data_IF_811486792409
#
_entry.id   IF_811486792409
#
_cell.length_a   1.000
_cell.length_b   1.000
_cell.length_c   1.000
_cell.angle_alpha   90.00
_cell.angle_beta   90.00
_cell.angle_gamma   90.00
#
_symmetry.space_group_name_H-M   'P 1'
#
loop_
_entity.id
_entity.type
_entity.pdbx_description
1 polymer ?
#
# COMPACT_ATOMS: atom_id res chain seq x y z
N UNK A 1 -22.39 -0.64 30.29
CA UNK A 1 -21.86 -1.78 29.49
C UNK A 1 -23.48 -2.71 29.13
N UNK A 2 -24.24 -3.27 30.43
CA UNK A 2 -25.43 -3.57 30.42
C UNK A 2 -26.13 -2.85 29.30
N UNK A 3 -27.10 -1.58 29.40
CA UNK A 3 -27.27 -0.85 28.35
C UNK A 3 -27.32 -1.30 26.64
N UNK A 4 -26.04 -1.52 26.41
CA UNK A 4 -25.56 -1.60 25.44
C UNK A 4 -25.66 -3.02 24.03
N UNK A 5 -25.75 -4.09 25.75
CA UNK A 5 -26.26 -5.12 25.17
C UNK A 5 -27.70 -5.51 24.90
N UNK A 6 -28.36 -4.88 25.66
CA UNK A 6 -29.77 -4.47 25.54
C UNK A 6 -30.64 -3.42 24.42
N UNK A 7 -29.52 -2.52 24.24
CA UNK A 7 -29.89 -1.90 23.19
C UNK A 7 -29.79 -3.34 21.63
N UNK A 8 -28.63 -3.49 21.77
CA UNK A 8 -28.39 -4.73 20.83
C UNK A 8 -29.47 -5.64 20.42
N UNK A 9 -29.88 -6.50 21.44
CA UNK A 9 -30.70 -6.92 21.59
C UNK A 9 -32.34 -6.49 21.05
N UNK A 10 -32.68 -5.56 21.11
CA UNK A 10 -33.56 -4.90 20.73
C UNK A 10 -33.63 -4.75 19.45
N UNK A 11 -32.49 -4.16 18.59
CA UNK A 11 -32.62 -3.58 17.54
C UNK A 11 -32.65 -4.76 16.19
N UNK A 12 -31.98 -5.98 16.88
CA UNK A 12 -32.19 -7.24 16.18
C UNK A 12 -33.48 -7.80 15.94
N UNK A 13 -34.22 -7.68 17.62
CA UNK A 13 -35.65 -8.24 17.34
C UNK A 13 -36.50 -7.38 16.61
N UNK A 14 -36.25 -6.18 16.27
CA UNK A 14 -37.01 -5.15 15.05
C UNK A 14 -36.90 -5.19 13.86
N UNK A 15 -35.85 -5.81 13.81
CA UNK A 15 -35.10 -5.89 12.30
C UNK A 15 -35.74 -7.12 11.97
N UNK A 16 -36.29 -8.76 12.60
CA UNK A 16 -36.63 -9.88 12.61
C UNK A 16 -35.97 -10.49 11.91
N UNK A 17 -34.32 -10.18 12.24
CA UNK A 17 -33.08 -11.23 11.18
C UNK A 17 -33.16 -12.14 12.94
N UNK A 18 -32.86 -13.34 12.64
CA UNK A 18 -31.89 -14.12 13.82
C UNK A 18 -30.58 -13.32 14.25
N UNK A 19 -29.99 -13.67 15.06
CA UNK A 19 -28.67 -13.16 15.83
C UNK A 19 -27.68 -13.70 14.98
N UNK A 20 -27.48 -15.34 14.85
CA UNK A 20 -26.79 -16.00 13.88
C UNK A 20 -26.95 -15.15 12.51
N UNK A 21 -27.97 -14.89 11.73
CA UNK A 21 -27.90 -14.62 10.43
C UNK A 21 -27.36 -13.31 10.31
N UNK A 22 -27.54 -12.67 10.88
CA UNK A 22 -26.44 -11.27 11.30
C UNK A 22 -25.17 -11.39 11.59
N UNK A 23 -24.38 -12.16 12.53
CA UNK A 23 -23.61 -12.24 13.16
C UNK A 23 -22.88 -12.99 11.07
N UNK A 24 -22.99 -13.92 10.46
CA UNK A 24 -23.06 -14.31 9.07
C UNK A 24 -22.77 -13.96 8.62
N UNK A 25 -24.13 -12.70 8.19
CA UNK A 25 -23.73 -11.86 7.24
C UNK A 25 -23.16 -10.06 7.55
N UNK A 26 -22.55 -10.34 8.78
CA UNK A 26 -21.83 -8.99 9.56
C UNK A 26 -20.37 -9.58 9.19
N UNK A 27 -20.09 -10.86 9.37
CA UNK A 27 -18.62 -11.47 9.09
C UNK A 27 -18.31 -11.90 7.87
N UNK A 28 -19.21 -11.66 6.94
CA UNK A 28 -18.97 -11.60 5.47
C UNK A 28 -18.89 -10.67 4.70
N UNK A 29 -19.31 -9.81 5.09
CA UNK A 29 -19.27 -8.37 5.18
C UNK A 29 -18.12 -7.62 5.56
N UNK A 30 -17.78 -7.83 6.91
CA UNK A 30 -16.72 -7.43 7.36
C UNK A 30 -15.25 -8.15 6.56
N UNK A 31 -15.20 -9.51 6.17
CA UNK A 31 -13.94 -9.85 5.07
C UNK A 31 -14.03 -9.26 4.00
N UNK A 32 -15.33 -9.01 3.30
CA UNK A 32 -15.36 -8.36 2.01
C UNK A 32 -14.71 -7.32 2.10
N UNK A 33 -14.56 -6.08 3.34
CA UNK A 33 -14.48 -4.78 3.31
C UNK A 33 -13.27 -4.74 3.63
N UNK A 34 -12.79 -5.42 4.94
CA UNK A 34 -10.79 -5.86 5.16
C UNK A 34 -10.52 -6.36 3.47
N UNK A 35 -10.71 -7.52 2.55
CA UNK A 35 -10.43 -7.22 1.81
C UNK A 35 -9.84 -6.45 0.67
N UNK A 36 -11.04 -5.91 0.24
CA UNK A 36 -11.23 -4.58 -0.16
C UNK A 36 -10.05 -3.34 0.29
N UNK A 37 -9.73 -3.26 1.58
CA UNK A 37 -9.37 -2.55 1.98
C UNK A 37 -7.97 -2.52 2.20
N UNK A 38 -7.45 -3.57 2.26
CA UNK A 38 -6.00 -4.03 1.91
C UNK A 38 -4.61 -3.53 1.27
N UNK A 39 -5.23 -2.83 -0.14
CA UNK A 39 -4.16 -2.39 -0.08
C UNK A 39 -3.96 -1.06 0.34
N UNK A 40 -5.05 -0.43 0.61
CA UNK A 40 -4.68 1.00 1.52
C UNK A 40 -4.29 0.82 2.67
N UNK A 41 -4.60 -0.09 3.46
CA UNK A 41 -4.53 -0.26 4.89
C UNK A 41 -2.89 -0.40 4.62
N UNK A 42 -1.90 -1.36 3.92
CA UNK A 42 -1.14 -1.41 3.93
C UNK A 42 -0.40 -0.40 3.31
N UNK A 43 -0.61 0.34 2.56
CA UNK A 43 0.20 1.71 2.35
C UNK A 43 0.38 2.50 3.45
N UNK A 44 -1.12 2.68 3.98
CA UNK A 44 -0.72 3.63 5.25
C UNK A 44 -0.15 3.03 6.11
N UNK A 45 0.30 1.76 6.47
CA UNK A 45 1.13 1.12 7.77
C UNK A 45 2.63 1.41 6.98
N UNK A 46 2.63 1.20 5.62
CA UNK A 46 4.07 1.55 5.07
C UNK A 46 4.60 3.17 5.09
N UNK A 47 3.56 4.08 5.31
CA UNK A 47 4.16 5.42 5.51
C UNK A 47 3.84 5.23 6.41
N UNK A 48 3.44 5.23 7.77
CA UNK A 48 3.99 5.12 8.75
C UNK A 48 5.06 4.77 9.54
N UNK A 49 5.10 3.71 8.91
CA UNK A 49 6.82 3.15 9.16
C UNK A 49 7.89 4.28 8.38
N UNK A 50 7.64 4.23 7.73
CA UNK A 50 8.90 5.48 7.05
C UNK A 50 8.90 6.58 7.94
N UNK A 51 7.69 7.27 8.51
CA UNK A 51 7.53 7.87 9.28
C UNK A 51 8.66 8.25 10.98
N UNK A 52 8.15 7.25 10.94
CA UNK A 52 8.67 6.45 12.26
C UNK A 52 9.95 5.93 12.32
N UNK A 53 10.58 4.86 11.49
CA UNK A 53 11.87 5.14 11.37
C UNK A 53 12.89 5.53 10.46
N UNK A 54 12.31 6.32 9.78
CA UNK A 54 13.12 7.82 9.11
C UNK A 54 14.44 6.88 8.12
N UNK A 55 14.18 5.94 7.48
CA UNK A 55 14.80 5.43 6.23
C UNK A 55 15.62 6.37 5.29
N UNK A 56 14.45 7.66 4.80
CA UNK A 56 15.75 8.40 3.85
C UNK A 56 14.52 9.67 4.47
N UNK A 57 14.98 10.66 4.09
CA UNK A 57 14.16 12.14 4.15
C UNK A 57 13.84 12.74 2.82
N UNK A 58 13.02 14.01 2.67
CA UNK A 58 12.56 14.91 1.97
C UNK A 58 13.76 15.50 1.51
N UNK A 59 14.55 15.29 0.49
CA UNK A 59 15.81 16.05 -0.26
C UNK A 59 16.55 14.50 -0.72
N UNK A 60 17.11 13.76 0.15
CA UNK A 60 17.63 12.70 0.02
C UNK A 60 17.43 11.99 -1.68
N UNK A 61 18.28 11.89 -2.15
CA UNK A 61 18.32 11.27 -3.45
C UNK A 61 18.32 9.26 -2.97
N UNK A 62 17.24 8.67 -3.36
CA UNK A 62 16.94 7.55 -3.52
C UNK A 62 16.43 6.57 -4.70
N UNK A 63 17.59 5.22 -4.47
CA UNK A 63 16.61 4.63 -6.14
C UNK A 63 16.54 3.61 -5.40
N UNK A 64 15.11 3.57 -6.37
CA UNK A 64 13.70 2.55 -5.95
C UNK A 64 13.98 1.21 -6.99
N UNK A 65 14.59 0.30 -6.27
CA UNK A 65 14.10 -1.14 -7.63
C UNK A 65 13.10 -2.17 -7.05
N UNK A 66 11.56 -1.75 -7.82
CA UNK A 66 10.59 -2.33 -7.70
C UNK A 66 10.06 -3.42 -8.57
N UNK A 67 10.00 -4.46 -7.77
CA UNK A 67 9.93 -5.81 -8.69
C UNK A 67 8.52 -5.75 -9.48
N UNK A 68 8.05 -4.50 -8.99
CA UNK A 68 6.71 -4.44 -10.02
C UNK A 68 6.75 -4.07 -11.17
N UNK A 69 7.73 -3.56 -11.28
CA UNK A 69 8.84 -2.58 -12.77
C UNK A 69 9.35 -4.22 -13.13
N UNK A 70 9.25 -4.60 -14.21
CA UNK A 70 9.64 -5.89 -14.83
C UNK A 70 11.25 -5.81 -15.09
N UNK A 71 11.85 -7.09 -15.18
CA UNK A 71 13.48 -6.82 -15.60
C UNK A 71 13.49 -6.65 -17.12
N UNK A 72 13.73 -5.44 -17.56
CA UNK A 72 14.08 -5.46 -19.24
C UNK A 72 14.79 -5.93 -19.20
N UNK A 73 15.06 -6.93 -20.34
CA UNK A 73 16.16 -7.23 -21.15
C UNK A 73 16.60 -6.30 -22.14
N UNK A 74 17.81 -6.16 -22.31
CA UNK A 74 18.50 -4.95 -23.21
C UNK A 74 17.90 -5.41 -24.06
N UNK A 75 17.43 -4.56 -25.13
CA UNK A 75 17.06 -4.81 -26.56
C UNK A 75 18.19 -3.95 -27.56
N UNK A 76 18.80 -3.49 -27.11
CA UNK A 76 20.19 -2.62 -27.71
C UNK A 76 21.17 -3.78 -27.83
N UNK A 77 21.94 -3.44 -29.45
CA UNK A 77 22.96 -3.72 -29.76
C UNK A 77 24.38 -3.34 -29.19
N UNK A 78 25.53 -3.66 -28.45
CA UNK A 78 25.77 -4.80 -28.44
C UNK A 78 26.05 -5.54 -26.99
N UNK A 79 24.62 -5.88 -26.54
CA UNK A 79 24.91 -6.01 -24.46
C UNK A 79 23.94 -7.26 -24.94
N UNK A 80 23.61 -8.13 -25.71
CA UNK A 80 22.52 -9.11 -26.15
C UNK A 80 23.33 -10.08 -25.36
N UNK A 81 24.51 -10.36 -25.15
CA UNK A 81 25.62 -11.57 -24.42
C UNK A 81 25.68 -10.88 -22.74
N UNK A 82 25.30 -9.70 -22.08
CA UNK A 82 26.08 -9.68 -21.36
C UNK A 82 24.67 -10.00 -20.36
N UNK A 83 24.57 -10.50 -19.31
CA UNK A 83 23.89 -10.66 -17.98
C UNK A 83 23.83 -9.50 -17.35
N UNK A 84 24.00 -8.47 -17.53
CA UNK A 84 23.39 -7.55 -17.11
C UNK A 84 22.19 -6.78 -16.89
N UNK A 85 21.53 -7.63 -15.48
CA UNK A 85 20.24 -6.89 -15.15
C UNK A 85 20.25 -5.43 -15.20
N UNK A 86 19.65 -4.57 -15.94
CA UNK A 86 19.54 -3.41 -15.64
C UNK A 86 18.20 -3.53 -14.71
N UNK A 87 18.58 -3.23 -13.57
CA UNK A 87 17.55 -2.47 -12.53
C UNK A 87 16.80 -1.70 -13.03
N UNK A 88 15.82 -1.71 -13.19
CA UNK A 88 14.67 -0.57 -13.54
C UNK A 88 14.04 -0.06 -12.34
N UNK A 89 15.44 0.78 -11.87
CA UNK A 89 15.43 1.55 -11.06
C UNK A 89 14.80 3.25 -11.05
N UNK A 90 13.86 3.40 -10.55
CA UNK A 90 13.79 4.88 -10.43
C UNK A 90 14.79 6.03 -9.46
N UNK A 91 15.97 6.23 -9.93
CA UNK A 91 16.71 7.39 -9.38
C UNK A 91 16.05 9.00 -9.30
N UNK A 92 16.22 9.27 -7.92
CA UNK A 92 15.38 10.54 -7.82
C UNK A 92 15.51 11.04 -6.58
N UNK A 93 15.03 12.44 -6.41
CA UNK A 93 15.08 13.15 -5.47
C UNK A 93 13.49 12.84 -4.71
N UNK A 94 13.44 12.44 -2.89
CA UNK A 94 12.39 12.85 -3.07
C UNK A 94 11.82 14.19 -2.21
N UNK A 95 10.14 14.39 -3.00
CA UNK A 95 10.07 15.76 -2.71
C UNK A 95 8.92 15.66 -1.39
N UNK A 96 8.09 14.66 -1.07
CA UNK A 96 7.39 14.97 -0.12
C UNK A 96 7.57 13.37 0.17
N UNK A 97 7.00 12.73 1.64
CA UNK A 97 6.82 11.85 2.21
C UNK A 97 4.96 11.95 3.00
N UNK A 98 4.02 11.49 1.81
CA UNK A 98 2.26 11.26 2.63
C UNK A 98 2.34 10.08 3.36
N UNK A 99 0.99 9.72 3.71
CA UNK A 99 0.56 8.61 4.67
C UNK A 99 0.35 7.31 3.73
N UNK A 100 0.07 7.56 2.06
CA UNK A 100 0.02 6.76 1.15
C UNK A 100 1.03 6.57 0.11
N UNK A 101 1.86 7.65 -0.06
CA UNK A 101 2.81 7.43 -1.25
C UNK A 101 3.73 8.24 -1.14
N UNK A 102 4.69 7.83 -1.19
CA UNK A 102 6.14 9.06 -1.55
C UNK A 102 6.13 9.14 -2.98
N UNK A 103 6.41 10.44 -2.87
CA UNK A 103 6.50 11.46 -4.57
C UNK A 103 7.81 11.58 -4.08
N UNK A 104 8.54 11.57 -5.84
CA UNK A 104 10.45 11.51 -6.07
C UNK A 104 9.93 12.37 -7.59
N UNK A 105 11.06 13.03 -7.50
CA UNK A 105 11.33 13.61 -9.32
C UNK A 105 12.95 13.19 -9.86
N UNK A 106 12.61 12.22 -10.36
CA UNK A 106 13.01 11.20 -11.47
C UNK A 106 14.54 12.14 -11.80
N UNK A 107 16.04 11.72 -12.39
CA UNK A 107 16.71 12.29 -13.12
C UNK A 107 16.49 12.61 -14.71
N UNK A 108 15.45 12.50 -14.51
CA UNK A 108 14.54 12.86 -15.81
C UNK A 108 13.32 14.05 -15.73
N UNK A 109 13.44 14.58 -14.27
CA UNK A 109 12.86 15.03 -13.73
C UNK A 109 10.95 14.87 -13.81
N UNK A 110 10.88 13.55 -14.16
CA UNK A 110 9.46 13.15 -13.77
C UNK A 110 8.77 13.15 -12.30
N UNK A 111 7.82 13.38 -12.11
CA UNK A 111 7.01 13.49 -10.85
C UNK A 111 6.53 12.27 -10.72
N UNK A 112 7.13 11.22 -9.65
CA UNK A 112 6.17 9.84 -9.72
C UNK A 112 6.01 9.39 -8.27
N UNK A 113 4.70 9.25 -8.49
CA UNK A 113 4.13 8.71 -6.97
C UNK A 113 3.98 7.12 -6.76
N UNK A 114 4.54 6.99 -5.62
CA UNK A 114 4.81 5.53 -5.12
C UNK A 114 3.94 5.43 -4.24
N UNK A 115 3.31 4.29 -4.23
CA UNK A 115 2.62 3.53 -2.91
C UNK A 115 3.56 3.29 -1.93
N UNK A 116 3.20 3.72 -0.88
CA UNK A 116 4.27 3.11 0.70
C UNK A 116 4.27 1.63 0.92
N UNK A 117 3.71 0.93 0.49
CA UNK A 117 3.43 -0.21 0.34
C UNK A 117 4.78 -1.19 -0.34
N UNK A 118 4.94 -0.26 -1.39
CA UNK A 118 6.36 -0.72 -2.36
C UNK A 118 7.75 -0.02 -2.19
N UNK A 119 7.52 1.02 -1.38
CA UNK A 119 8.70 1.76 -1.25
C UNK A 119 9.37 0.99 -0.03
N UNK A 120 8.64 0.48 0.95
CA UNK A 120 9.10 0.06 2.35
C UNK A 120 9.36 -1.68 2.02
N UNK A 121 9.34 -2.30 0.84
CA UNK A 121 9.29 -3.83 0.50
C UNK A 121 10.92 -3.86 -0.37
#
# INVERSE_FOLDING_TARGET
MLGYIISTIIFFSYIGVGFNEALAAGGFTGLILGLASQTVLSNIFGGINILISKPFKIGDRITLATWQYGLIFPTYPPKFWSNDFLIPGFTGEVVNISLLYTSIITDEKLFLKIPNNVVVQ
#
